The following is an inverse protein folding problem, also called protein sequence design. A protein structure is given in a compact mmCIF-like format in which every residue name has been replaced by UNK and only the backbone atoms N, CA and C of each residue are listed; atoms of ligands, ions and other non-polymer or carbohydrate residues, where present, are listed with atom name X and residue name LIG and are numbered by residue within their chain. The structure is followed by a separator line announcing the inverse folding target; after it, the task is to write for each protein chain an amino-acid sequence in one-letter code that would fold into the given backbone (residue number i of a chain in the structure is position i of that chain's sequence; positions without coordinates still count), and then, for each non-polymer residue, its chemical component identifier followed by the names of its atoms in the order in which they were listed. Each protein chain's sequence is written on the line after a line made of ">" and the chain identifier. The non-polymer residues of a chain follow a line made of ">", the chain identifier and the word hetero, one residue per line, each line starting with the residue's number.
data_IF_858957420425
#
_entry.id   IF_858957420425
#
_cell.length_a   1.000
_cell.length_b   1.000
_cell.length_c   1.000
_cell.angle_alpha   90.00
_cell.angle_beta   90.00
_cell.angle_gamma   90.00
#
_symmetry.space_group_name_H-M   'P 1'
#
loop_
_entity.id
_entity.type
_entity.pdbx_description
1 polymer ?
#
# COMPACT_ATOMS: atom_id res chain seq x y z
N UNK A 1 -10.99 14.54 -0.02
CA UNK A 1 -9.93 13.70 0.28
C UNK A 1 -10.21 12.06 1.26
N UNK A 2 -10.17 11.10 0.15
CA UNK A 2 -10.10 10.00 0.78
C UNK A 2 -9.56 9.06 1.73
N UNK A 3 -10.18 8.77 2.32
CA UNK A 3 -9.45 7.96 3.51
C UNK A 3 -10.23 6.70 3.58
N UNK A 4 -9.41 5.70 4.60
CA UNK A 4 -10.33 4.37 5.28
C UNK A 4 -11.57 4.91 5.80
N UNK A 5 -12.70 4.42 5.34
CA UNK A 5 -13.95 4.97 6.03
C UNK A 5 -14.10 4.24 7.65
N UNK A 6 -14.26 5.74 8.67
CA UNK A 6 -14.36 5.17 9.82
C UNK A 6 -15.55 4.08 10.02
N UNK A 7 -15.16 2.86 10.81
CA UNK A 7 -15.77 1.70 11.06
C UNK A 7 -15.13 0.84 10.80
N UNK A 8 -15.73 -0.60 11.33
CA UNK A 8 -15.04 -1.89 11.09
C UNK A 8 -13.53 -1.36 10.17
N UNK A 9 -12.65 -2.25 10.76
CA UNK A 9 -11.29 -2.70 9.56
C UNK A 9 -10.83 -3.80 10.18
N UNK A 10 -9.51 -3.94 9.05
CA UNK A 10 -8.23 -5.48 9.54
C UNK A 10 -7.52 -4.25 9.75
N UNK A 11 -7.19 -4.24 10.96
CA UNK A 11 -5.49 -3.99 11.62
C UNK A 11 -4.91 -5.68 11.57
N UNK A 12 -3.23 -4.85 10.49
CA UNK A 12 -2.31 -6.00 10.07
C UNK A 12 -1.27 -5.40 11.14
N UNK A 13 -0.48 -6.58 11.07
CA UNK A 13 1.18 -6.34 11.91
C UNK A 13 1.75 -6.10 10.64
N UNK A 14 2.88 -4.77 10.82
CA UNK A 14 3.57 -4.75 9.68
C UNK A 14 4.31 -6.27 9.41
N UNK A 15 4.26 -6.04 8.09
CA UNK A 15 5.30 -7.46 7.76
C UNK A 15 7.34 -7.41 7.94
N UNK A 16 7.59 -8.12 8.39
CA UNK A 16 8.91 -7.91 8.12
C UNK A 16 9.91 -8.08 6.67
N UNK A 17 8.56 -9.42 5.80
CA UNK A 17 9.62 -9.59 4.26
C UNK A 17 8.89 -8.53 3.58
N UNK A 18 9.42 -7.23 3.53
CA UNK A 18 8.82 -6.12 2.40
C UNK A 18 8.50 -6.94 0.83
N UNK A 19 9.11 -7.30 0.64
CA UNK A 19 9.62 -7.80 -0.59
C UNK A 19 7.99 -8.96 -1.54
N UNK A 20 8.48 -9.94 -0.50
CA UNK A 20 7.28 -10.61 -0.60
C UNK A 20 5.65 -9.88 -0.10
N UNK A 21 5.48 -9.49 0.72
CA UNK A 21 4.14 -8.35 1.05
C UNK A 21 3.79 -7.86 -0.33
N UNK A 22 4.84 -7.06 -0.91
CA UNK A 22 4.43 -6.52 -1.55
C UNK A 22 3.92 -7.01 -2.96
N UNK A 23 5.11 -8.78 -3.36
CA UNK A 23 4.18 -9.70 -4.53
C UNK A 23 3.53 -10.13 -4.16
N UNK A 24 2.59 -10.49 -2.58
CA UNK A 24 1.37 -10.82 -2.55
C UNK A 24 0.16 -10.10 -2.94
N UNK A 25 0.24 -8.68 -2.64
CA UNK A 25 -0.53 -7.60 -2.61
C UNK A 25 -1.98 -8.16 -3.72
N UNK A 26 -1.36 -8.81 -4.87
CA UNK A 26 -2.58 -9.06 -5.53
C UNK A 26 -3.37 -10.18 -5.23
N UNK A 27 -3.11 -11.21 -3.93
CA UNK A 27 -3.89 -11.81 -3.36
C UNK A 27 -4.68 -11.09 -2.61
N UNK A 28 -4.61 -10.00 -2.32
CA UNK A 28 -5.54 -9.24 -0.90
C UNK A 28 -6.39 -8.30 -1.72
N UNK A 29 -5.78 -7.40 -2.76
CA UNK A 29 -6.63 -5.97 -3.32
C UNK A 29 -7.46 -6.71 -4.37
N UNK A 30 -8.54 -5.96 -4.43
CA UNK A 30 -9.51 -6.16 -4.84
C UNK A 30 -9.13 -6.18 -6.54
N UNK A 31 -9.36 -6.73 -8.22
CA UNK A 31 -9.34 -6.35 -9.26
C UNK A 31 -9.06 -4.88 -9.58
N UNK A 32 -8.25 -4.68 -9.98
CA UNK A 32 -7.76 -3.08 -10.73
C UNK A 32 -7.65 -1.70 -9.55
N UNK A 33 -7.19 -2.38 -8.22
CA UNK A 33 -6.68 -1.80 -7.59
C UNK A 33 -5.15 -0.81 -7.84
N UNK A 34 -5.33 0.41 -7.39
CA UNK A 34 -4.20 1.77 -7.84
C UNK A 34 -3.60 1.36 -6.35
N UNK A 35 -2.33 1.31 -6.33
CA UNK A 35 -1.47 1.78 -5.50
C UNK A 35 -0.93 2.84 -5.35
N UNK A 36 -0.89 4.02 -3.83
CA UNK A 36 -0.55 4.99 -3.93
C UNK A 36 0.63 5.25 -2.77
N UNK A 37 1.73 5.71 -3.43
CA UNK A 37 2.95 6.13 -2.83
C UNK A 37 3.06 7.57 -2.58
N UNK A 38 3.18 8.05 -1.54
CA UNK A 38 3.62 9.14 -1.14
C UNK A 38 4.82 9.85 -0.47
N UNK A 39 5.48 10.63 -0.80
CA UNK A 39 6.69 10.77 -0.25
C UNK A 39 8.52 9.90 -0.11
N UNK A 40 9.04 9.98 0.22
CA UNK A 40 10.46 9.03 0.18
C UNK A 40 11.26 9.83 -0.32
N UNK A 41 12.77 9.08 -0.68
CA UNK A 41 13.65 10.22 -1.16
C UNK A 41 14.19 9.27 -2.82
N UNK A 42 13.19 9.17 -3.65
CA UNK A 42 13.50 8.10 -4.43
C UNK A 42 14.87 8.69 -5.28
N UNK A 43 15.68 7.35 -5.87
CA UNK A 43 16.73 7.43 -6.60
C UNK A 43 16.52 7.49 -8.10
N UNK A 44 17.29 7.34 -8.98
CA UNK A 44 17.13 7.14 -10.53
C UNK A 44 15.61 5.72 -11.03
N UNK A 45 16.50 4.70 -10.70
CA UNK A 45 15.60 3.52 -10.46
C UNK A 45 13.85 3.41 -10.06
N UNK A 46 14.15 3.70 -8.78
CA UNK A 46 12.59 4.23 -8.20
C UNK A 46 12.41 5.16 -9.41
N UNK A 47 12.24 6.53 -9.65
CA UNK A 47 11.67 7.03 -10.44
C UNK A 47 11.79 6.63 -11.90
N UNK A 48 12.19 6.29 -12.81
CA UNK A 48 12.11 5.96 -13.71
C UNK A 48 10.87 4.25 -13.77
N UNK A 49 11.21 3.62 -12.67
CA UNK A 49 9.87 2.99 -12.47
C UNK A 49 8.55 3.32 -12.51
N UNK A 50 8.68 4.49 -11.60
CA UNK A 50 7.01 5.26 -11.04
C UNK A 50 6.62 6.00 -12.13
N UNK A 51 7.17 7.02 -12.83
CA UNK A 51 6.92 7.58 -14.37
C UNK A 51 6.47 6.39 -14.93
N UNK A 52 7.30 5.58 -15.36
CA UNK A 52 7.12 4.47 -16.33
C UNK A 52 5.59 4.13 -16.07
N UNK A 53 5.17 3.58 -14.77
CA UNK A 53 3.93 2.70 -14.61
C UNK A 53 3.04 3.90 -13.86
N UNK A 54 3.07 4.84 -13.93
CA UNK A 54 1.91 6.41 -13.03
C UNK A 54 1.47 5.89 -13.92
N UNK A 55 -0.27 6.27 -13.57
CA UNK A 55 -1.41 6.38 -14.08
C UNK A 55 -1.86 7.40 -13.25
N UNK A 56 -2.91 8.54 -14.08
CA UNK A 56 -3.90 9.10 -13.66
C UNK A 56 -4.63 8.92 -12.48
N UNK A 57 -4.66 9.96 -11.24
CA UNK A 57 -5.39 10.03 -9.84
C UNK A 57 -6.82 9.97 -10.30
N UNK A 58 -7.27 8.66 -10.11
CA UNK A 58 -8.70 8.12 -10.42
C UNK A 58 -9.52 8.58 -9.00
N UNK A 59 -8.78 8.76 -7.59
CA UNK A 59 -9.20 8.97 -6.49
C UNK A 59 -8.13 10.14 -5.21
N UNK A 60 -8.77 11.54 -5.12
CA UNK A 60 -7.79 12.09 -4.53
C UNK A 60 -7.88 11.98 -3.12
N UNK A 61 -6.42 11.35 -2.65
CA UNK A 61 -6.37 10.86 -1.33
C UNK A 61 -5.92 11.98 -0.43
N UNK A 62 -6.07 12.19 0.86
CA UNK A 62 -5.78 12.92 1.52
C UNK A 62 -4.01 12.60 1.60
N UNK A 63 -3.04 13.65 1.39
CA UNK A 63 -1.86 13.64 1.93
C UNK A 63 -1.82 13.73 2.98
N UNK A 64 -0.40 12.71 3.49
CA UNK A 64 -0.54 12.36 4.47
C UNK A 64 0.83 13.61 5.64
N UNK A 65 1.15 13.92 4.32
CA UNK A 65 2.56 15.20 4.40
C UNK A 65 1.74 16.23 3.66
N UNK A 66 1.66 17.03 4.69
CA UNK A 66 1.32 19.09 4.64
C UNK A 66 2.78 19.39 4.19
N UNK A 67 3.64 19.73 4.21
CA UNK A 67 5.04 20.40 4.23
C UNK A 67 6.32 19.76 4.10
N UNK A 68 7.04 19.63 3.27
CA UNK A 68 6.76 20.19 2.07
C UNK A 68 6.04 19.20 1.02
N UNK A 69 5.39 19.64 0.49
CA UNK A 69 4.39 19.36 -0.87
C UNK A 69 5.43 17.92 -1.37
N UNK A 70 4.51 16.15 -0.85
CA UNK A 70 5.42 15.32 -1.06
C UNK A 70 5.01 14.97 -2.65
N UNK A 71 6.47 14.29 -3.16
CA UNK A 71 5.67 13.69 -4.49
C UNK A 71 4.77 11.91 -4.04
N UNK A 72 4.11 12.15 -5.13
CA UNK A 72 2.97 11.50 -5.07
C UNK A 72 2.84 10.25 -6.67
N UNK A 73 2.84 9.30 -6.60
CA UNK A 73 2.71 8.09 -7.58
C UNK A 73 1.42 7.28 -7.30
N UNK A 74 0.90 7.23 -8.38
CA UNK A 74 -0.88 6.26 -8.26
C UNK A 74 -0.22 4.96 -9.34
N UNK A 75 -0.07 3.54 -9.15
CA UNK A 75 0.39 2.95 -9.88
C UNK A 75 -0.88 1.80 -9.77
N UNK A 76 -1.03 1.51 -11.22
CA UNK A 76 -2.15 -0.13 -11.24
C UNK A 76 -1.20 -1.22 -10.41
N UNK A 77 -2.26 -2.06 -9.26
CA UNK A 77 -2.00 -2.94 -8.84
C UNK A 77 -1.65 -4.47 -10.03
N UNK A 78 -1.01 -4.58 -10.84
CA UNK A 78 -1.16 -5.46 -11.35
C UNK A 78 0.25 -6.18 -11.39
N UNK A 79 -0.15 -7.51 -11.51
CA UNK A 79 0.73 -8.72 -11.42
C UNK A 79 2.55 -8.55 -11.52
N UNK A 80 2.51 -8.04 -12.72
CA UNK A 80 4.33 -7.19 -12.98
C UNK A 80 4.19 -6.18 -12.78
N UNK A 81 3.48 -4.72 -12.44
CA UNK A 81 3.83 -3.90 -11.55
C UNK A 81 4.23 -4.25 -9.97
N UNK A 82 3.44 -5.46 -9.91
CA UNK A 82 3.65 -5.71 -8.14
C UNK A 82 4.77 -6.60 -8.10
N UNK A 83 5.57 -7.58 -8.98
CA UNK A 83 6.60 -8.15 -9.04
C UNK A 83 8.09 -6.92 -9.51
N UNK A 84 7.66 -6.18 -10.35
CA UNK A 84 9.28 -5.06 -10.22
C UNK A 84 9.15 -4.21 -9.18
N UNK A 85 8.00 -3.66 -8.48
CA UNK A 85 7.92 -3.12 -6.92
C UNK A 85 9.02 -3.58 -6.26
N UNK A 86 8.37 -4.96 -6.16
CA UNK A 86 8.73 -5.67 -5.09
C UNK A 86 10.16 -5.74 -5.60
N UNK A 87 10.60 -5.87 -6.14
CA UNK A 87 12.39 -6.31 -6.83
C UNK A 87 13.06 -4.99 -6.44
N UNK A 88 12.13 -3.48 -6.32
CA UNK A 88 12.76 -2.38 -5.65
C UNK A 88 12.75 -2.19 -4.34
N UNK A 89 11.95 -2.54 -3.62
CA UNK A 89 12.16 -3.26 -2.05
C UNK A 89 13.29 -3.93 -1.71
N UNK A 90 13.61 -5.29 -2.36
CA UNK A 90 14.70 -6.03 -1.64
C UNK A 90 16.08 -4.90 -2.60
N UNK A 91 16.25 -4.38 -3.24
CA UNK A 91 17.28 -3.52 -3.89
C UNK A 91 17.93 -2.25 -2.94
N UNK A 92 16.07 -1.60 -2.54
CA UNK A 92 16.69 -0.42 -1.61
C UNK A 92 15.97 -0.32 -0.17
N UNK A 93 16.52 1.07 0.46
CA UNK A 93 15.69 1.30 1.85
C UNK A 93 14.46 1.45 1.41
N UNK A 94 13.36 1.16 2.56
CA UNK A 94 11.75 1.31 2.42
C UNK A 94 11.55 2.82 2.16
N UNK A 95 12.40 3.85 3.08
CA UNK A 95 12.47 5.06 2.70
C UNK A 95 12.38 5.80 1.54
N UNK A 96 13.39 4.91 1.15
CA UNK A 96 13.45 5.60 -0.19
C UNK A 96 12.44 5.52 -1.71
N UNK A 97 11.39 4.33 -1.43
CA UNK A 97 10.42 3.93 -2.07
C UNK A 97 9.38 5.47 -1.92
N UNK A 98 8.84 5.02 -0.73
CA UNK A 98 7.83 5.94 -0.22
C UNK A 98 7.68 5.61 1.57
N UNK A 99 7.09 7.18 1.77
CA UNK A 99 6.76 6.75 3.53
C UNK A 99 5.17 6.39 3.60
N UNK A 100 4.39 7.00 2.56
CA UNK A 100 3.27 6.50 2.61
C UNK A 100 2.91 5.64 1.64
N UNK A 101 2.23 4.38 2.03
CA UNK A 101 1.61 3.19 1.61
C UNK A 101 0.36 3.06 1.34
N UNK A 102 -0.76 3.50 0.37
CA UNK A 102 -1.79 3.01 -0.22
C UNK A 102 -2.31 2.52 -0.86
N UNK A 103 -3.96 2.04 -1.01
CA UNK A 103 -4.17 1.29 -2.09
C UNK A 103 -5.75 1.49 -2.04
N UNK A 104 -6.24 1.77 -3.02
CA UNK A 104 -7.59 2.30 -3.42
C UNK A 104 -8.16 1.43 -4.44
N UNK A 105 -9.66 0.74 -4.91
CA UNK A 105 -10.01 0.41 -6.11
C UNK A 105 -11.42 1.48 -6.09
N UNK A 106 -11.34 1.73 -7.16
CA UNK A 106 -12.37 2.51 -7.32
C UNK A 106 -12.12 3.84 -7.21
N UNK A 107 -13.52 4.25 -5.85
CA UNK A 107 -13.30 5.10 -5.15
C UNK A 107 -13.51 5.15 -3.81
N UNK A 108 -12.95 3.46 -3.66
CA UNK A 108 -12.56 3.43 -1.98
C UNK A 108 -11.36 3.22 -1.69
N UNK A 109 -10.68 3.81 -0.72
CA UNK A 109 -9.65 3.17 -0.30
C UNK A 109 -9.92 1.80 0.85
N UNK A 110 -8.71 0.95 0.23
CA UNK A 110 -8.84 -0.15 0.73
C UNK A 110 -7.68 -1.19 1.38
N UNK A 111 -6.50 -0.24 1.52
CA UNK A 111 -5.50 -0.35 2.60
C UNK A 111 -5.24 0.97 2.58
N UNK A 112 -4.84 1.27 3.89
CA UNK A 112 -4.10 2.49 4.20
C UNK A 112 -3.11 2.25 5.51
N UNK A 113 -1.97 2.31 4.76
CA UNK A 113 -0.64 2.72 6.02
C UNK A 113 -0.09 3.64 6.00
N UNK A 114 0.19 4.83 7.11
CA UNK A 114 0.79 6.01 7.23
C UNK A 114 2.28 5.13 8.07
N UNK A 115 3.26 6.08 7.77
CA UNK A 115 4.51 5.60 8.44
C UNK A 115 5.09 4.24 7.79
N UNK A 116 4.93 3.64 6.33
CA UNK A 116 4.53 2.22 5.83
C UNK A 116 6.39 1.77 6.00
N UNK A 117 5.95 0.45 6.03
CA UNK A 117 7.12 -0.40 5.99
C UNK A 117 8.29 -0.60 7.20
N UNK A 118 7.61 0.14 8.61
CA UNK A 118 8.14 0.45 10.14
C UNK A 118 7.43 -0.65 10.98
N UNK A 119 7.74 -0.45 12.00
CA UNK A 119 6.93 -0.96 13.14
C UNK A 119 5.12 -0.96 13.30
N UNK A 120 4.99 0.07 12.27
CA UNK A 120 3.35 0.64 12.88
C UNK A 120 2.33 -0.36 11.65
N UNK A 121 1.23 -0.52 12.20
CA UNK A 121 0.24 -1.58 11.59
C UNK A 121 -0.39 -0.84 10.52
N UNK A 122 -0.59 -1.75 9.52
CA UNK A 122 -1.63 -1.43 8.46
C UNK A 122 -2.93 -1.67 8.69
N UNK A 123 -4.24 -0.82 7.91
CA UNK A 123 -5.25 -1.11 7.91
C UNK A 123 -6.07 -1.06 6.47
N UNK A 124 -6.63 -2.44 6.59
CA UNK A 124 -7.31 -2.85 5.64
C UNK A 124 -8.79 -3.14 5.76
N UNK A 125 -9.65 -2.13 4.62
CA UNK A 125 -11.55 -2.46 4.89
C UNK A 125 -12.18 -3.50 4.72
N UNK A 126 -13.27 -3.31 5.39
CA UNK A 126 -14.17 -4.97 5.44
C UNK A 126 -14.48 -5.43 4.32
N UNK A 127 -14.14 -4.46 3.10
CA UNK A 127 -14.44 -4.90 1.96
C UNK A 127 -13.90 -6.03 1.14
N UNK A 128 -12.54 -6.01 1.97
CA UNK A 128 -11.66 -6.90 1.86
C UNK A 128 -12.06 -8.13 2.52
N UNK A 129 -12.57 -9.31 1.75
CA UNK A 129 -13.33 -10.50 3.00
C UNK A 129 -11.85 -11.40 4.09
N UNK A 130 -12.38 -11.46 5.16
CA UNK A 130 -11.90 -12.10 6.21
C UNK A 130 -10.90 -13.40 5.43
N UNK A 131 -11.11 -14.25 4.76
CA UNK A 131 -10.63 -15.06 4.07
C UNK A 131 -9.18 -15.03 3.54
N UNK A 132 -9.09 -13.37 2.48
CA UNK A 132 -7.78 -13.12 1.88
C UNK A 132 -7.23 -12.57 2.87
N UNK A 133 -7.73 -11.34 3.51
CA UNK A 133 -6.64 -11.47 4.58
C UNK A 133 -6.27 -12.06 5.37
N UNK A 134 -6.69 -13.55 6.11
CA UNK A 134 -6.40 -14.44 6.41
C UNK A 134 -5.22 -14.89 5.65
N UNK A 135 -5.14 -15.43 4.31
CA UNK A 135 -4.32 -16.08 3.35
C UNK A 135 -3.18 -15.68 3.04
N UNK A 136 -3.42 -14.18 2.71
CA UNK A 136 -2.54 -13.27 3.04
C UNK A 136 -1.21 -13.02 4.15
N UNK A 137 -2.10 -12.40 5.47
CA UNK A 137 -1.15 -12.80 6.18
C UNK A 137 -0.58 -13.74 6.91
N UNK A 138 -1.31 -15.05 6.79
CA UNK A 138 -0.40 -16.20 6.63
C UNK A 138 0.63 -16.71 5.80
N UNK A 139 0.88 -15.99 4.38
CA UNK A 139 1.68 -15.94 3.65
C UNK A 139 2.65 -15.08 3.83
N UNK A 140 2.33 -13.74 4.74
CA UNK A 140 3.15 -13.05 4.89
C UNK A 140 3.97 -12.55 6.44
N UNK A 141 3.85 -13.64 7.06
CA UNK A 141 3.82 -14.16 8.33
C UNK A 141 3.17 -12.71 9.15
N UNK A 142 2.49 -12.21 8.79
CA UNK A 142 1.89 -11.16 9.87
C UNK A 142 0.56 -11.68 10.87
N UNK A 143 0.57 -10.95 11.65
CA UNK A 143 -1.12 -10.97 12.52
C UNK A 143 -2.28 -10.24 11.62
N UNK A 144 -3.19 -10.36 12.35
CA UNK A 144 -4.62 -9.29 12.00
C UNK A 144 -5.48 -9.74 12.93
N UNK A 145 -5.75 -8.58 13.23
CA UNK A 145 -7.53 -8.49 14.30
C UNK A 145 -8.41 -7.56 13.50
N UNK A 146 -9.88 -7.95 13.60
CA UNK A 146 -10.79 -7.29 13.67
C UNK A 146 -10.88 -5.54 14.36
N UNK A 147 -10.51 -4.51 14.03
CA UNK A 147 -10.82 -3.45 14.61
C UNK A 147 -11.93 -2.88 14.44
N UNK A 148 -13.32 -3.13 15.55
CA UNK A 148 -14.28 -2.05 15.09
C UNK A 148 -14.94 -0.90 15.04
N UNK A 149 -13.61 -0.26 15.50
CA UNK A 149 -13.98 1.31 16.25
C UNK A 149 -14.56 1.13 17.20
N UNK A 150 -14.12 1.86 18.82
CA UNK A 150 -14.51 1.81 19.61
C UNK A 150 -15.64 3.52 19.77
#
# INVERSE_FOLDING_TARGET
>A
MSRLTPGPCWRVSAPTDHEEFIRRLHDLLPPRSVLYLEGGSPDRAILEFMHARACEPQLKLALGTIWPRPQVFHIPATPENLTDLAALFGNHATPEICIHFHAYCEQTVVLQWHDAFFDDPLYLSPVIPESRVKTFCTACACSYELDTGA
#
